data_IF_987634621865
#
_entry.id   IF_987634621865
#
_cell.length_a   1.000
_cell.length_b   1.000
_cell.length_c   1.000
_cell.angle_alpha   90.00
_cell.angle_beta   90.00
_cell.angle_gamma   90.00
#
_symmetry.space_group_name_H-M   'P 1'
#
loop_
_entity.id
_entity.type
_entity.pdbx_description
1 polymer ?
#
# COMPACT_ATOMS: atom_id res chain seq x y z
N UNK A 1 -4.10 9.21 2.01
CA UNK A 1 -2.87 8.82 1.28
C UNK A 1 -2.37 9.60 1.13
N UNK A 2 -1.44 9.14 1.48
CA UNK A 2 0.22 10.09 1.91
C UNK A 2 1.06 10.18 0.53
N UNK A 3 0.87 11.14 -0.18
CA UNK A 3 2.14 11.71 -1.18
C UNK A 3 2.84 12.23 -0.30
N UNK A 4 4.07 11.31 -0.45
CA UNK A 4 5.91 12.14 0.37
C UNK A 4 5.97 12.85 -0.77
N UNK A 5 6.24 14.42 -0.69
CA UNK A 5 6.91 15.57 -1.37
C UNK A 5 8.01 15.70 -1.06
N UNK A 6 8.32 15.36 0.15
CA UNK A 6 9.93 15.30 0.84
C UNK A 6 10.35 13.85 0.97
N UNK A 7 12.15 14.37 0.47
CA UNK A 7 12.76 12.83 0.67
C UNK A 7 13.31 12.60 2.20
N UNK A 8 13.77 13.99 2.44
CA UNK A 8 14.50 14.30 3.85
C UNK A 8 13.19 13.71 5.16
N UNK A 9 12.71 12.50 5.19
CA UNK A 9 12.05 12.02 6.32
C UNK A 9 13.51 11.57 7.46
N UNK A 10 13.15 12.61 8.09
CA UNK A 10 14.22 12.28 9.51
C UNK A 10 13.41 11.13 10.53
N UNK A 11 13.14 9.63 9.83
CA UNK A 11 12.64 9.15 10.71
C UNK A 11 13.41 9.04 12.15
N UNK A 12 12.83 9.49 12.89
CA UNK A 12 12.97 9.51 14.99
C UNK A 12 12.57 8.27 15.38
N UNK A 13 13.25 6.80 13.90
CA UNK A 13 12.65 5.62 14.53
C UNK A 13 14.37 5.02 14.76
N UNK A 14 15.03 4.15 15.45
CA UNK A 14 15.77 3.45 15.50
C UNK A 14 15.63 2.46 14.63
N UNK A 15 17.10 2.05 13.75
CA UNK A 15 17.28 0.89 12.77
C UNK A 15 16.49 0.95 11.57
N UNK A 16 16.22 1.96 11.15
CA UNK A 16 15.48 2.42 9.76
C UNK A 16 16.79 1.81 8.44
N UNK A 17 16.07 0.75 7.49
CA UNK A 17 17.15 0.58 6.21
C UNK A 17 16.02 0.91 5.28
N UNK A 18 17.02 1.89 4.33
CA UNK A 18 15.82 2.65 3.18
C UNK A 18 16.09 2.20 2.10
N UNK A 19 15.08 1.70 1.09
CA UNK A 19 15.50 1.20 -0.48
C UNK A 19 14.71 2.29 -1.26
N UNK A 20 15.31 3.18 -1.79
CA UNK A 20 14.95 3.52 -2.69
C UNK A 20 14.88 3.01 -4.18
N UNK A 21 13.73 3.07 -5.36
CA UNK A 21 13.88 2.47 -6.25
C UNK A 21 12.95 3.81 -7.24
N UNK A 22 13.65 3.97 -8.26
CA UNK A 22 12.97 4.94 -9.22
C UNK A 22 12.15 3.92 -10.05
N UNK A 23 10.84 4.84 -10.51
CA UNK A 23 9.79 3.90 -11.53
C UNK A 23 10.28 5.64 -12.66
N UNK A 24 10.13 4.35 -14.31
CA UNK A 24 10.39 5.45 -15.09
C UNK A 24 9.10 4.61 -15.90
N UNK A 25 8.69 5.67 -16.30
CA UNK A 25 7.40 5.26 -17.24
C UNK A 25 7.73 4.68 -18.46
N UNK A 26 7.15 3.99 -18.89
CA UNK A 26 7.66 2.99 -20.01
C UNK A 26 6.48 3.08 -20.91
N UNK A 27 5.80 3.62 -21.87
CA UNK A 27 4.46 4.39 -22.75
C UNK A 27 3.19 4.26 -21.91
N UNK A 28 2.22 3.10 -22.26
CA UNK A 28 0.84 3.74 -21.71
C UNK A 28 0.67 2.53 -20.03
N UNK A 29 1.54 2.75 -19.13
CA UNK A 29 1.41 2.22 -18.17
C UNK A 29 0.69 2.92 -16.78
N UNK A 30 -0.76 2.45 -16.44
CA UNK A 30 -1.83 2.57 -15.33
C UNK A 30 -1.22 2.15 -14.63
N UNK A 31 -0.59 0.74 -14.04
CA UNK A 31 -0.22 0.12 -13.25
C UNK A 31 1.29 -0.90 -13.59
N UNK A 32 2.04 -0.70 -12.63
CA UNK A 32 3.66 -1.45 -12.77
C UNK A 32 3.69 -2.35 -11.27
N UNK A 33 4.61 -3.44 -11.43
CA UNK A 33 4.91 -3.85 -10.99
C UNK A 33 6.47 -4.05 -10.78
N UNK A 34 7.24 -3.56 -9.44
CA UNK A 34 8.46 -3.80 -9.33
C UNK A 34 9.29 -4.57 -8.36
N UNK A 35 10.46 -5.22 -8.50
CA UNK A 35 10.98 -5.97 -7.60
C UNK A 35 11.64 -5.37 -6.49
N UNK A 36 11.19 -5.40 -5.26
CA UNK A 36 11.99 -4.95 -4.02
C UNK A 36 13.26 -5.92 -3.32
N UNK A 37 13.17 -6.83 -3.97
CA UNK A 37 13.88 -7.80 -3.56
C UNK A 37 14.72 -8.06 -2.44
N UNK A 38 14.37 -8.44 -1.15
CA UNK A 38 14.58 -9.30 0.27
C UNK A 38 13.83 -9.78 0.40
N UNK A 39 13.76 -11.37 0.24
CA UNK A 39 12.98 -12.55 0.69
C UNK A 39 12.98 -12.47 2.36
N UNK A 40 14.46 -12.03 2.96
CA UNK A 40 14.26 -12.08 4.09
C UNK A 40 13.22 -11.26 5.18
N UNK A 41 12.42 -10.36 4.23
CA UNK A 41 11.06 -9.38 5.29
C UNK A 41 9.78 -10.08 5.64
N UNK A 42 9.67 -10.90 4.52
CA UNK A 42 8.45 -11.55 4.93
C UNK A 42 9.10 -12.85 5.50
N UNK A 43 9.70 -13.34 5.26
CA UNK A 43 10.22 -14.98 6.27
C UNK A 43 10.53 -14.05 7.74
N UNK A 44 10.40 -13.14 7.94
CA UNK A 44 11.16 -12.80 9.20
C UNK A 44 9.86 -11.89 10.23
N UNK A 45 8.55 -11.86 9.36
CA UNK A 45 7.77 -11.01 9.88
C UNK A 45 8.32 -9.14 9.95
N UNK A 46 9.65 -8.74 9.15
CA UNK A 46 9.97 -8.02 9.77
C UNK A 46 8.49 -6.25 9.06
N UNK A 47 8.53 -5.59 10.16
CA UNK A 47 7.86 -4.20 9.57
C UNK A 47 8.21 -3.52 8.49
N UNK A 48 7.81 -3.20 7.63
CA UNK A 48 7.80 -3.08 6.42
C UNK A 48 7.13 -1.54 6.45
N UNK A 49 7.26 -0.53 5.21
CA UNK A 49 6.03 0.64 4.90
C UNK A 49 6.72 1.05 3.52
N UNK A 50 5.64 1.58 3.08
CA UNK A 50 6.21 2.56 1.06
C UNK A 50 5.72 3.68 1.17
N UNK A 51 6.50 4.77 0.86
CA UNK A 51 6.13 5.75 0.31
C UNK A 51 6.47 6.16 -1.14
N UNK A 52 5.71 6.49 -1.95
CA UNK A 52 5.76 7.45 -3.44
C UNK A 52 6.02 8.60 -3.14
N UNK A 53 6.64 9.39 -3.53
CA UNK A 53 7.43 10.12 -3.68
C UNK A 53 7.47 10.70 -5.09
N UNK A 54 7.08 11.85 -5.47
CA UNK A 54 6.64 12.90 -6.48
C UNK A 54 8.50 13.66 -6.70
N UNK A 55 9.04 12.86 -8.46
CA UNK A 55 10.54 14.47 -8.34
C UNK A 55 9.75 15.73 -8.73
N UNK A 56 8.82 16.09 -9.31
CA UNK A 56 7.98 17.49 -9.24
C UNK A 56 6.70 17.42 -9.29
N UNK A 57 6.01 18.25 -8.38
CA UNK A 57 4.82 18.80 -8.27
C UNK A 57 4.26 19.86 -9.42
N UNK A 58 3.95 19.12 -10.18
CA UNK A 58 3.42 21.07 -11.17
C UNK A 58 1.61 20.46 -11.23
N UNK A 59 0.75 21.55 -11.51
CA UNK A 59 -0.22 21.57 -12.01
C UNK A 59 -1.23 20.37 -12.25
N UNK A 60 -0.48 19.17 -13.35
CA UNK A 60 -1.29 18.48 -13.61
C UNK A 60 -0.92 17.23 -12.98
N UNK A 61 0.13 16.91 -12.20
CA UNK A 61 0.12 16.67 -10.79
C UNK A 61 -0.90 16.37 -10.12
N UNK A 62 -1.38 17.55 -9.69
CA UNK A 62 -2.56 17.81 -7.93
C UNK A 62 -3.40 17.45 -7.75
N UNK A 63 -3.82 16.45 -9.06
CA UNK A 63 -4.97 15.67 -9.17
C UNK A 63 -4.91 14.12 -9.40
N UNK A 64 -3.61 14.22 -9.23
CA UNK A 64 -3.18 12.77 -9.72
C UNK A 64 -2.95 11.97 -8.27
N UNK A 65 -3.52 10.53 -7.75
CA UNK A 65 -2.87 10.23 -6.79
C UNK A 65 -2.27 8.68 -6.99
N UNK A 66 -1.33 8.61 -6.28
CA UNK A 66 -0.24 7.30 -6.61
C UNK A 66 -0.73 6.49 -5.28
N UNK A 67 -1.30 4.94 -5.40
CA UNK A 67 -1.81 4.10 -5.13
C UNK A 67 -0.83 2.72 -5.23
N UNK A 68 -0.10 2.38 -3.81
CA UNK A 68 0.48 1.21 -3.83
C UNK A 68 0.11 -0.12 -3.37
N UNK A 69 0.50 -1.29 -3.75
CA UNK A 69 0.64 -2.33 -2.76
C UNK A 69 1.50 -3.65 -2.27
N UNK A 70 2.26 -4.29 -1.41
CA UNK A 70 2.88 -4.83 -1.62
C UNK A 70 2.41 -6.18 -1.77
N UNK A 71 3.05 -6.85 -2.82
CA UNK A 71 2.91 -8.40 -2.94
C UNK A 71 3.78 -9.38 -3.03
N UNK A 72 3.60 -10.18 -2.32
CA UNK A 72 4.26 -11.62 -2.15
C UNK A 72 3.98 -12.87 -2.95
N UNK A 73 4.94 -12.91 -3.79
CA UNK A 73 4.72 -14.13 -4.93
C UNK A 73 6.08 -14.92 -4.98
N UNK A 74 5.67 -16.07 -4.96
CA UNK A 74 7.13 -17.20 -4.59
C UNK A 74 8.03 -16.45 -3.82
N UNK A 75 8.28 -16.05 -2.62
CA UNK A 75 9.00 -15.60 -1.84
C UNK A 75 9.65 -14.07 -2.77
N UNK A 76 9.35 -13.31 -3.84
CA UNK A 76 9.37 -11.88 -3.99
C UNK A 76 8.47 -11.40 -3.75
N UNK A 77 9.43 -9.95 -2.90
CA UNK A 77 8.40 -8.89 -2.72
C UNK A 77 8.51 -8.11 -3.79
N UNK A 78 7.39 -7.88 -4.21
CA UNK A 78 6.97 -6.57 -5.02
C UNK A 78 6.29 -5.66 -4.54
N UNK A 79 6.51 -4.50 -5.56
CA UNK A 79 5.92 -3.48 -5.08
C UNK A 79 4.54 -3.18 -6.22
N UNK A 80 3.30 -3.40 -6.38
CA UNK A 80 2.79 -2.61 -7.17
C UNK A 80 1.69 -1.58 -7.13
N UNK A 81 2.44 -0.80 -8.27
CA UNK A 81 2.16 0.76 -8.12
C UNK A 81 0.54 1.15 -8.67
N UNK A 82 0.11 1.82 -8.99
CA UNK A 82 -0.87 2.43 -9.84
C UNK A 82 -1.30 4.32 -9.44
N UNK A 83 -1.72 4.77 -10.60
CA UNK A 83 -2.40 6.04 -10.50
C UNK A 83 -3.22 5.88 -10.86
N UNK A 84 -3.88 6.94 -10.20
CA UNK A 84 -5.43 7.64 -10.06
C UNK A 84 -5.94 9.11 -10.57
N UNK A 85 -6.79 9.44 -11.60
CA UNK A 85 -7.10 11.35 -11.30
C UNK A 85 -8.01 11.56 -10.72
N UNK A 86 -8.51 11.82 -9.48
CA UNK A 86 -9.70 12.06 -8.83
C UNK A 86 -10.68 13.05 -9.85
N UNK A 87 -10.00 13.55 -10.49
CA UNK A 87 -11.26 14.92 -11.02
C UNK A 87 -11.94 14.24 -12.41
N UNK A 88 -10.94 13.26 -13.52
CA UNK A 88 -11.96 12.45 -14.47
C UNK A 88 -12.00 11.04 -13.81
N UNK A 89 -11.99 10.41 -12.37
CA UNK A 89 -12.22 9.48 -11.76
C UNK A 89 -11.89 8.19 -12.63
N UNK A 90 -10.75 8.13 -13.57
CA UNK A 90 -10.12 7.36 -14.45
C UNK A 90 -8.63 6.86 -13.69
N UNK A 91 -7.95 5.24 -13.54
CA UNK A 91 -6.51 5.19 -14.06
C UNK A 91 -6.59 5.89 -15.35
N UNK A 92 -4.80 6.49 -14.29
CA UNK A 92 -4.19 7.52 -15.53
C UNK A 92 -2.71 6.60 -15.80
N UNK A 93 -1.98 7.33 -16.83
CA UNK A 93 -0.62 6.97 -16.94
C UNK A 93 0.39 7.06 -15.46
N UNK A 94 1.07 6.24 -15.10
CA UNK A 94 1.86 6.27 -13.87
C UNK A 94 2.91 7.38 -14.00
N UNK A 95 3.01 8.65 -13.64
CA UNK A 95 3.98 9.18 -13.82
C UNK A 95 5.67 8.36 -13.14
N UNK A 96 6.43 9.36 -13.57
CA UNK A 96 8.01 8.92 -13.21
C UNK A 96 7.98 9.21 -11.56
N UNK A 97 8.57 8.28 -11.10
CA UNK A 97 8.02 8.44 -9.34
C UNK A 97 9.86 8.08 -9.01
N UNK A 98 9.73 8.46 -7.56
CA UNK A 98 10.71 7.24 -6.60
C UNK A 98 9.70 6.94 -5.80
N UNK A 99 10.03 5.77 -5.13
CA UNK A 99 9.38 4.64 -4.60
C UNK A 99 10.29 4.83 -3.25
N UNK A 100 10.13 4.92 -1.94
CA UNK A 100 11.25 4.35 -0.72
C UNK A 100 10.07 3.26 -0.17
N UNK A 101 10.73 2.53 0.18
CA UNK A 101 10.09 1.35 1.20
C UNK A 101 11.49 1.90 2.27
N UNK A 102 10.35 1.50 3.54
CA UNK A 102 11.33 1.61 4.75
C UNK A 102 10.77 0.57 5.49
N UNK A 103 12.31 -0.34 6.26
CA UNK A 103 12.12 -1.31 6.77
C UNK A 103 12.67 -1.28 7.77
N UNK A 104 11.88 -1.68 9.49
CA UNK A 104 12.48 -1.59 10.49
C UNK A 104 13.30 -3.14 10.70
N UNK A 105 14.21 -2.93 10.98
CA UNK A 105 15.49 -3.90 11.60
C UNK A 105 15.31 -3.68 13.05
N UNK A 106 15.38 -5.42 13.59
CA UNK A 106 15.28 -5.09 15.09
C UNK A 106 14.44 -4.62 15.66
N UNK A 107 12.79 -4.58 15.13
CA UNK A 107 11.68 -3.79 16.07
C UNK A 107 11.85 -4.25 17.26
N UNK A 108 11.37 -3.20 18.31
CA UNK A 108 10.99 -3.61 19.39
C UNK A 108 9.89 -4.79 19.64
N UNK A 109 10.00 -5.50 21.09
CA UNK A 109 9.24 -6.51 20.78
C UNK A 109 7.69 -5.82 20.95
N UNK A 110 6.85 -6.42 20.57
CA UNK A 110 5.19 -5.96 20.33
C UNK A 110 4.97 -5.04 20.00
N UNK A 111 5.91 -3.99 19.15
CA UNK A 111 5.74 -2.48 18.03
C UNK A 111 4.99 -2.77 16.97
N UNK A 112 4.72 -3.87 16.37
CA UNK A 112 4.28 -4.77 15.52
C UNK A 112 2.99 -5.87 15.47
N UNK A 113 2.09 -5.54 14.91
CA UNK A 113 1.41 -6.90 14.87
C UNK A 113 0.81 -7.40 13.19
N UNK A 114 0.58 -8.25 12.99
CA UNK A 114 0.02 -9.21 11.93
C UNK A 114 -1.34 -9.00 12.12
N UNK A 115 -2.38 -8.24 11.37
CA UNK A 115 -3.94 -8.20 11.75
C UNK A 115 -4.80 -9.17 10.58
N UNK A 116 -5.47 -9.53 10.65
CA UNK A 116 -6.19 -10.22 10.03
C UNK A 116 -7.20 -9.31 9.21
N UNK A 117 -7.92 -9.26 8.36
CA UNK A 117 -9.23 -8.57 8.02
C UNK A 117 -10.21 -9.10 8.75
N UNK A 118 -11.34 -8.16 9.02
CA UNK A 118 -12.75 -8.67 9.66
C UNK A 118 -14.24 -7.71 8.26
N UNK A 119 -14.72 -8.47 8.47
CA UNK A 119 -16.10 -8.24 7.45
C UNK A 119 -17.29 -7.26 7.65
N UNK A 120 -17.17 -5.87 8.07
CA UNK A 120 -18.65 -5.63 8.26
C UNK A 120 -19.41 -6.70 8.09
N UNK A 121 -20.52 -7.14 9.00
CA UNK A 121 -22.02 -7.49 8.31
C UNK A 121 -22.40 -7.16 7.48
N UNK A 122 -22.70 -5.73 7.83
CA UNK A 122 -24.05 -5.42 6.53
C UNK A 122 -23.50 -4.75 5.45
N UNK A 123 -22.18 -4.39 5.28
CA UNK A 123 -21.99 -4.18 4.13
C UNK A 123 -21.08 -5.14 3.04
N UNK A 124 -20.26 -6.09 3.72
CA UNK A 124 -19.34 -7.04 3.55
C UNK A 124 -18.18 -6.52 3.03
N UNK A 125 -17.50 -5.25 3.89
CA UNK A 125 -16.63 -4.52 3.58
C UNK A 125 -15.47 -5.07 4.42
N UNK A 126 -14.24 -5.19 4.12
CA UNK A 126 -13.25 -5.60 4.43
C UNK A 126 -12.46 -4.45 5.09
N UNK A 127 -12.17 -4.36 6.73
CA UNK A 127 -11.53 -3.96 7.78
C UNK A 127 -10.44 -4.27 8.90
N UNK A 128 -9.69 -3.63 9.18
CA UNK A 128 -9.04 -3.86 9.89
C UNK A 128 -8.95 -3.61 11.55
N UNK A 129 -8.85 -4.16 12.59
CA UNK A 129 -9.77 -3.32 14.07
C UNK A 129 -8.36 -3.43 14.77
N UNK A 130 -8.36 -2.82 15.51
CA UNK A 130 -7.11 -2.07 16.03
C UNK A 130 -7.82 -2.26 17.92
N UNK A 131 -8.96 -2.36 17.91
CA UNK A 131 -10.02 -1.99 19.14
C UNK A 131 -9.19 -3.34 20.26
N UNK A 132 -8.80 -2.80 21.61
CA UNK A 132 -7.89 -3.28 22.61
C UNK A 132 -6.49 -4.58 21.81
N UNK A 133 -6.15 -4.10 20.70
CA UNK A 133 -4.93 -4.57 19.80
C UNK A 133 -3.61 -3.95 20.59
N UNK A 134 -3.68 -2.81 21.26
CA UNK A 134 -2.45 -1.43 21.58
C UNK A 134 -2.83 -1.65 22.69
N UNK A 135 -1.91 -2.08 23.77
CA UNK A 135 -1.60 -1.01 25.31
C UNK A 135 -2.44 0.23 25.38
N UNK A 136 -2.04 1.20 24.55
CA UNK A 136 -2.67 2.77 24.21
C UNK A 136 -3.73 2.59 23.23
N UNK A 137 -4.61 3.65 23.03
CA UNK A 137 -5.32 4.12 22.08
C UNK A 137 -4.40 4.48 20.99
N UNK A 138 -3.47 4.40 20.85
CA UNK A 138 -2.76 4.98 19.75
C UNK A 138 -2.71 4.47 18.50
N UNK A 139 -3.09 5.21 17.40
CA UNK A 139 -3.05 4.84 15.66
C UNK A 139 -2.08 4.27 15.66
N UNK A 140 -2.00 3.28 14.32
CA UNK A 140 -0.75 2.86 14.26
C UNK A 140 0.07 3.71 13.49
N UNK A 141 1.39 4.35 13.63
CA UNK A 141 2.15 5.12 12.65
C UNK A 141 1.90 4.89 11.22
N UNK A 142 2.49 3.35 11.29
CA UNK A 142 2.89 2.78 9.79
C UNK A 142 1.62 1.65 10.17
N UNK A 143 1.41 1.60 8.87
CA UNK A 143 0.61 0.44 8.21
C UNK A 143 0.53 0.11 6.86
N UNK A 144 1.37 -1.80 6.38
CA UNK A 144 1.27 -2.10 5.16
C UNK A 144 0.37 -3.07 5.27
N UNK A 145 0.06 -3.07 3.75
CA UNK A 145 -0.80 -4.61 3.06
C UNK A 145 0.14 -5.26 2.02
N UNK A 146 0.11 -6.52 2.85
CA UNK A 146 0.87 -7.44 2.06
C UNK A 146 0.14 -8.77 0.86
N UNK A 147 -0.13 -8.99 -0.43
CA UNK A 147 -0.99 -9.38 -1.02
C UNK A 147 -0.44 -10.88 -1.58
N UNK A 148 -0.87 -11.49 -1.91
CA UNK A 148 -0.04 -12.95 -2.36
C UNK A 148 -1.06 -13.19 -3.54
N UNK A 149 -1.55 -12.39 -4.14
CA UNK A 149 -2.19 -12.52 -5.75
C UNK A 149 -2.14 -10.94 -6.11
N UNK A 150 -2.08 -11.07 -7.46
CA UNK A 150 -1.86 -10.35 -8.44
C UNK A 150 -3.33 -9.54 -8.67
N UNK A 151 -4.25 -10.38 -9.31
CA UNK A 151 -5.41 -10.07 -9.65
C UNK A 151 -6.39 -8.98 -8.64
N UNK A 152 -6.18 -8.42 -7.58
CA UNK A 152 -6.70 -7.43 -6.79
C UNK A 152 -7.05 -6.18 -7.46
N UNK A 153 -7.97 -5.48 -7.60
CA UNK A 153 -8.45 -4.58 -7.67
C UNK A 153 -7.62 -3.63 -6.92
N UNK A 154 -6.43 -2.39 -7.35
CA UNK A 154 -6.29 -1.42 -6.92
C UNK A 154 -6.97 -0.70 -5.31
N UNK A 155 -6.71 -0.29 -4.44
CA UNK A 155 -7.19 -0.14 -2.92
C UNK A 155 -6.43 1.06 -2.30
N UNK A 156 -7.55 1.49 -1.68
CA UNK A 156 -6.60 2.61 -1.05
C UNK A 156 -6.70 2.43 0.28
N UNK A 157 -6.11 2.40 1.38
CA UNK A 157 -6.23 2.17 2.68
C UNK A 157 -6.95 3.49 3.22
N UNK A 158 -7.96 3.35 4.19
CA UNK A 158 -8.48 4.79 4.90
C UNK A 158 -8.18 3.99 6.48
N UNK A 159 -7.55 5.15 7.33
CA UNK A 159 -7.50 5.17 8.44
C UNK A 159 -8.61 6.03 9.13
N UNK A 160 -8.91 5.48 10.30
CA UNK A 160 -10.67 5.98 11.24
C UNK A 160 -9.70 4.95 12.65
N UNK A 161 -10.22 5.86 13.53
CA UNK A 161 -10.22 5.26 15.20
C UNK A 161 -10.38 4.25 14.93
N UNK A 162 -9.43 3.15 15.75
CA UNK A 162 -9.25 2.05 15.69
C UNK A 162 -9.65 0.96 14.99
N UNK A 163 -9.66 1.65 13.39
CA UNK A 163 -9.53 1.24 12.64
C UNK A 163 -8.71 1.32 11.43
N UNK A 164 -8.68 0.32 10.33
CA UNK A 164 -8.47 0.74 9.04
C UNK A 164 -9.69 -0.14 8.05
N UNK A 165 -10.27 0.57 7.05
CA UNK A 165 -10.96 0.69 5.90
C UNK A 165 -10.36 0.21 4.76
N UNK A 166 -10.71 -0.51 3.73
CA UNK A 166 -9.97 -0.91 2.58
C UNK A 166 -11.05 -0.20 1.41
N UNK A 167 -10.52 0.69 0.55
CA UNK A 167 -11.50 0.83 -0.06
C UNK A 167 -10.80 0.78 -1.91
N UNK A 168 -11.61 0.08 -2.53
CA UNK A 168 -11.41 0.05 -3.83
C UNK A 168 -12.22 1.67 -4.35
N UNK A 169 -11.13 1.74 -5.85
CA UNK A 169 -12.10 2.79 -6.20
C UNK A 169 -12.53 2.61 -7.41
N UNK A 170 -13.55 3.46 -7.66
CA UNK A 170 -14.37 3.13 -9.13
C UNK A 170 -13.91 4.05 -10.21
N UNK A 171 -13.41 3.14 -11.33
CA UNK A 171 -13.10 3.87 -12.62
C UNK A 171 -14.00 4.08 -13.50
N UNK A 172 -13.96 5.22 -13.93
CA UNK A 172 -15.33 5.64 -14.90
C UNK A 172 -14.76 5.26 -16.52
N UNK A 173 -13.88 4.69 -17.25
CA UNK A 173 -13.64 4.20 -18.36
C UNK A 173 -14.34 3.36 -18.97
N UNK A 174 -15.65 2.65 -18.32
CA UNK A 174 -16.43 1.75 -18.73
C UNK A 174 -15.88 0.34 -18.90
N UNK A 175 -14.55 0.23 -17.98
CA UNK A 175 -13.62 -1.09 -18.20
C UNK A 175 -13.03 -1.40 -19.28
N UNK A 176 -12.62 -0.30 -20.41
CA UNK A 176 -11.94 -0.59 -21.17
C UNK A 176 -9.95 -0.41 -20.77
N UNK A 177 -9.66 0.22 -20.05
CA UNK A 177 -8.25 0.23 -19.53
C UNK A 177 -8.16 -1.04 -18.98
N UNK A 178 -6.71 -1.39 -19.08
CA UNK A 178 -6.11 -2.46 -18.88
C UNK A 178 -6.04 -2.91 -17.16
N UNK A 179 -6.12 -1.99 -16.45
CA UNK A 179 -5.95 -2.49 -14.54
C UNK A 179 -7.76 -2.53 -14.20
N UNK A 180 -8.63 -2.10 -15.46
CA UNK A 180 -10.25 -2.85 -14.88
C UNK A 180 -10.44 -4.01 -15.64
N UNK A 181 -9.72 -4.04 -16.87
CA UNK A 181 -10.01 -5.85 -17.58
C UNK A 181 -9.13 -6.74 -16.76
N UNK A 182 -7.74 -6.14 -16.03
CA UNK A 182 -6.70 -7.43 -15.75
C UNK A 182 -7.38 -7.69 -13.85
N UNK A 183 -7.55 -6.83 -13.23
CA UNK A 183 -7.50 -6.24 -11.82
C UNK A 183 -9.34 -6.17 -11.77
N UNK A 184 -9.51 -7.78 -11.13
CA UNK A 184 -11.32 -8.07 -11.04
C UNK A 184 -11.41 -8.45 -9.15
N UNK A 185 -10.40 -8.61 -8.51
CA UNK A 185 -10.84 -9.16 -6.93
C UNK A 185 -11.08 -7.99 -6.41
N UNK A 186 -12.26 -8.54 -5.25
CA UNK A 186 -11.86 -7.40 -4.31
C UNK A 186 -11.47 -8.49 -3.12
N UNK A 187 -11.03 -7.89 -1.86
CA UNK A 187 -10.88 -8.70 -0.45
C UNK A 187 -12.17 -9.75 -0.19
N UNK A 188 -12.01 -11.17 -0.38
CA UNK A 188 -13.27 -12.18 0.27
C UNK A 188 -13.23 -12.23 1.52
N UNK A 189 -14.22 -12.44 2.39
CA UNK A 189 -14.67 -13.52 3.22
C UNK A 189 -13.86 -14.72 3.48
N UNK A 190 -13.12 -14.83 4.67
CA UNK A 190 -12.11 -16.02 4.78
C UNK A 190 -10.93 -16.16 3.98
N UNK A 191 -10.63 -15.29 2.97
CA UNK A 191 -9.14 -15.40 2.83
C UNK A 191 -8.20 -15.07 3.08
N UNK A 192 -6.98 -15.55 2.85
CA UNK A 192 -5.46 -15.56 3.51
C UNK A 192 -4.65 -14.88 2.81
N UNK A 193 -5.15 -14.24 1.87
CA UNK A 193 -4.09 -13.85 1.07
C UNK A 193 -3.19 -12.39 0.72
N UNK A 194 -4.39 -12.27 1.95
CA UNK A 194 -3.84 -10.28 2.48
C UNK A 194 -3.46 -10.45 3.98
N UNK A 195 -2.36 -9.58 4.22
CA UNK A 195 -1.60 -9.67 5.15
C UNK A 195 -1.26 -8.19 5.89
N UNK A 196 -2.37 -7.49 7.06
CA UNK A 196 -2.13 -6.18 7.14
C UNK A 196 -0.74 -6.05 8.47
N UNK A 197 0.46 -5.95 8.03
CA UNK A 197 1.31 -5.33 8.93
C UNK A 197 1.21 -3.62 9.60
N UNK A 198 1.12 -3.63 10.75
CA UNK A 198 0.87 -2.17 11.68
C UNK A 198 2.06 -2.13 12.53
N UNK A 199 2.48 -0.85 12.80
CA UNK A 199 3.87 -0.38 13.68
C UNK A 199 3.07 0.47 14.47
N UNK A 200 3.11 0.49 15.74
CA UNK A 200 2.54 1.59 16.78
C UNK A 200 3.66 2.24 17.07
N UNK A 201 5.26 2.16 16.98
CA UNK A 201 6.24 3.03 18.29
C UNK A 201 6.66 3.55 17.62
#
# INVERSE_FOLDING_TARGET
MVVGYDTNLSFNLPNIEVIKKTYYPQGECKFNSMVLSKNELITKNIPFFGIPVFEDLNSLNKSFIIGYNFRNVNNELKIDMFSYCSKVRCYVNLPKLNFCAFIINHPISNAYKLLPFRFSILKNKPFVDFKNKFTSHLNPKYVSLCLSKDNYKPFFLKQKIEQIKVKCVDCNCGKTCSVCKNKTLGILKGENDVKCIVYHY
#
